data_IF_240727552458
#
_entry.id   IF_240727552458
#
_cell.length_a   1.000
_cell.length_b   1.000
_cell.length_c   1.000
_cell.angle_alpha   90.00
_cell.angle_beta   90.00
_cell.angle_gamma   90.00
#
_symmetry.space_group_name_H-M   'P 1'
#
loop_
_entity.id
_entity.type
_entity.pdbx_description
1 polymer ?
#
# COMPACT_ATOMS: atom_id res chain seq x y z
N UNK A 1 -21.39 -4.16 1.57
CA UNK A 1 -22.50 -3.19 1.77
C UNK A 1 -22.77 -2.99 0.24
N UNK A 2 -22.06 -2.94 -0.93
CA UNK A 2 -22.66 -2.42 -2.23
C UNK A 2 -22.59 -3.78 -3.53
N UNK A 3 -22.25 -4.85 -2.66
CA UNK A 3 -22.46 -5.94 -3.94
C UNK A 3 -24.48 -6.06 -4.23
N UNK A 4 -25.26 -5.36 -3.67
CA UNK A 4 -26.75 -5.74 -4.03
C UNK A 4 -26.67 -4.00 -5.42
N UNK A 5 -25.58 -3.66 -5.63
CA UNK A 5 -26.02 -2.45 -6.68
C UNK A 5 -26.62 -3.16 -8.24
N UNK A 6 -25.93 -4.31 -8.07
CA UNK A 6 -25.83 -4.35 -9.78
C UNK A 6 -27.39 -5.16 -9.54
N UNK A 7 -27.43 -5.55 -8.82
CA UNK A 7 -29.19 -6.39 -8.23
C UNK A 7 -30.01 -5.62 -8.18
N UNK A 8 -30.34 -4.35 -7.75
CA UNK A 8 -31.06 -3.67 -8.16
C UNK A 8 -32.03 -3.11 -9.31
N UNK A 9 -33.32 -2.96 -9.37
CA UNK A 9 -33.87 -3.16 -10.44
C UNK A 9 -33.67 -1.43 -10.90
N UNK A 10 -33.23 -0.51 -10.21
CA UNK A 10 -33.24 0.74 -10.65
C UNK A 10 -31.28 1.14 -11.72
N UNK A 11 -30.55 0.03 -11.09
CA UNK A 11 -29.18 -0.35 -12.26
C UNK A 11 -29.68 -1.19 -12.96
N UNK A 12 -30.23 -1.92 -13.79
CA UNK A 12 -30.54 -2.63 -14.33
C UNK A 12 -30.38 -1.92 -16.14
N UNK A 13 -29.25 -2.44 -16.73
CA UNK A 13 -28.69 -1.80 -17.57
C UNK A 13 -27.65 -0.87 -17.55
N UNK A 14 -27.39 -0.25 -16.40
CA UNK A 14 -25.79 0.66 -16.41
C UNK A 14 -24.64 -0.01 -16.39
N UNK A 15 -24.20 0.84 -17.42
CA UNK A 15 -22.45 0.66 -17.81
C UNK A 15 -22.04 0.11 -16.57
N UNK A 16 -20.92 -1.20 -16.77
CA UNK A 16 -20.18 -1.77 -15.72
C UNK A 16 -18.98 -0.47 -14.95
N UNK A 17 -18.75 0.52 -15.52
CA UNK A 17 -17.89 1.64 -15.47
C UNK A 17 -18.63 2.78 -14.34
N UNK A 18 -19.97 2.80 -14.41
CA UNK A 18 -20.82 3.65 -13.74
C UNK A 18 -21.21 2.94 -12.24
N UNK A 19 -21.33 1.97 -12.77
CA UNK A 19 -21.86 0.61 -11.21
C UNK A 19 -20.55 0.67 -10.73
N UNK A 20 -19.08 0.55 -11.24
CA UNK A 20 -17.71 0.88 -10.53
C UNK A 20 -18.03 2.21 -9.28
N UNK A 21 -18.30 3.32 -10.69
CA UNK A 21 -17.63 4.70 -9.98
C UNK A 21 -19.20 5.15 -8.37
N UNK A 22 -19.95 4.30 -8.81
CA UNK A 22 -21.44 4.38 -7.49
C UNK A 22 -20.53 3.25 -6.45
N UNK A 23 -19.83 2.33 -6.90
CA UNK A 23 -19.84 1.66 -5.60
C UNK A 23 -17.91 2.23 -4.83
N UNK A 24 -17.89 2.56 -5.79
CA UNK A 24 -16.54 3.92 -5.08
C UNK A 24 -16.95 5.33 -4.10
N UNK A 25 -17.92 5.55 -4.92
CA UNK A 25 -18.59 6.69 -4.36
C UNK A 25 -19.47 6.60 -2.67
N UNK A 26 -19.99 5.64 -3.39
CA UNK A 26 -20.86 4.91 -1.89
C UNK A 26 -19.54 4.70 -0.74
N UNK A 27 -18.62 4.07 -0.93
CA UNK A 27 -17.66 2.81 -0.43
C UNK A 27 -17.02 4.70 0.73
N UNK A 28 -16.58 5.68 -0.25
CA UNK A 28 -15.85 6.59 0.40
C UNK A 28 -16.51 7.66 1.21
N UNK A 29 -17.92 7.77 0.83
CA UNK A 29 -19.12 8.89 1.16
C UNK A 29 -19.12 8.07 2.93
N UNK A 30 -19.39 6.85 3.14
CA UNK A 30 -19.63 5.87 4.21
C UNK A 30 -18.45 6.00 5.43
N UNK A 31 -17.20 5.62 4.18
CA UNK A 31 -15.59 5.52 5.37
C UNK A 31 -15.41 7.32 5.63
N UNK A 32 -15.85 7.79 4.87
CA UNK A 32 -15.12 9.09 5.19
C UNK A 32 -16.42 9.93 6.54
N UNK A 33 -17.44 9.08 6.97
CA UNK A 33 -18.20 9.21 8.27
C UNK A 33 -17.72 8.54 9.26
N UNK A 34 -17.01 7.33 8.89
CA UNK A 34 -17.03 6.08 10.21
C UNK A 34 -15.67 6.38 10.43
N UNK A 35 -14.58 6.78 9.65
CA UNK A 35 -13.14 6.65 9.66
C UNK A 35 -12.39 7.01 11.41
N UNK A 36 -13.01 7.53 11.98
CA UNK A 36 -12.84 8.31 13.37
C UNK A 36 -12.47 6.97 13.89
N UNK A 37 -13.62 6.31 13.95
CA UNK A 37 -14.10 5.33 14.98
C UNK A 37 -13.26 3.59 14.19
N UNK A 38 -13.31 3.88 13.04
CA UNK A 38 -12.97 2.47 12.31
C UNK A 38 -11.49 2.19 12.23
N UNK A 39 -10.70 3.42 12.22
CA UNK A 39 -9.03 3.14 12.01
C UNK A 39 -8.64 2.52 13.12
N UNK A 40 -8.83 3.21 14.42
CA UNK A 40 -7.78 2.50 15.62
C UNK A 40 -9.12 1.95 16.29
N UNK A 41 -9.33 0.79 16.08
CA UNK A 41 -10.55 0.05 16.93
C UNK A 41 -9.71 0.10 18.40
N UNK A 42 -8.76 -0.41 18.87
CA UNK A 42 -8.07 -0.27 19.75
C UNK A 42 -7.57 1.10 20.75
N UNK A 43 -8.06 1.96 19.98
CA UNK A 43 -7.46 3.29 20.62
C UNK A 43 -6.09 3.52 20.59
N UNK A 44 -5.82 3.77 21.80
CA UNK A 44 -4.24 4.21 22.16
C UNK A 44 -3.49 3.12 22.46
N UNK A 45 -3.66 1.59 22.25
CA UNK A 45 -3.24 0.47 22.10
C UNK A 45 -2.50 0.19 20.32
N UNK A 46 -3.40 1.02 19.43
CA UNK A 46 -2.84 1.12 17.86
C UNK A 46 -2.09 2.30 17.84
N UNK A 47 -2.67 3.33 18.43
CA UNK A 47 -1.57 4.74 17.92
C UNK A 47 -0.55 4.17 18.20
N UNK A 48 0.05 3.61 20.01
CA UNK A 48 0.72 3.51 20.35
C UNK A 48 2.12 2.69 19.68
N UNK A 49 1.37 1.36 19.05
CA UNK A 49 2.15 0.34 18.34
C UNK A 49 2.82 1.39 16.89
N UNK A 50 1.73 1.96 16.52
CA UNK A 50 2.24 2.43 15.31
C UNK A 50 3.36 3.95 15.72
N UNK A 51 2.94 4.13 16.71
CA UNK A 51 4.38 5.33 17.20
C UNK A 51 5.77 4.51 17.02
N UNK A 52 5.46 4.06 17.60
CA UNK A 52 6.97 2.91 18.47
C UNK A 52 7.97 2.07 16.59
N UNK A 53 6.57 1.87 15.51
CA UNK A 53 6.96 1.06 14.64
C UNK A 53 7.90 2.36 13.55
N UNK A 54 7.49 3.33 13.57
CA UNK A 54 7.29 4.65 13.12
C UNK A 54 8.77 5.25 13.82
N UNK A 55 9.28 5.26 14.87
CA UNK A 55 10.43 5.40 15.63
C UNK A 55 11.52 4.38 14.90
N UNK A 56 11.22 2.86 15.12
CA UNK A 56 11.88 2.24 14.68
C UNK A 56 12.51 2.43 13.25
N UNK A 57 11.38 2.26 12.60
CA UNK A 57 11.70 2.85 10.88
C UNK A 57 12.89 4.13 10.90
N UNK A 58 12.43 5.05 11.51
CA UNK A 58 13.32 5.92 11.55
C UNK A 58 14.68 6.20 11.67
N UNK A 59 14.44 5.24 12.79
CA UNK A 59 16.15 4.69 13.02
C UNK A 59 16.88 4.00 12.37
N UNK A 60 16.34 3.08 11.28
CA UNK A 60 16.69 2.00 10.24
C UNK A 60 16.74 2.71 9.12
N UNK A 61 16.01 3.86 8.83
CA UNK A 61 16.38 4.81 7.22
C UNK A 61 17.55 5.01 7.33
N UNK A 62 18.24 6.08 8.84
CA UNK A 62 19.39 6.58 8.73
C UNK A 62 20.75 5.55 8.48
N UNK A 63 20.72 4.26 8.79
CA UNK A 63 22.23 3.33 8.69
C UNK A 63 21.50 1.95 7.30
N UNK A 64 20.22 2.10 6.96
CA UNK A 64 19.92 0.95 5.69
C UNK A 64 20.44 2.02 4.32
N UNK A 65 21.34 1.56 3.83
CA UNK A 65 21.50 1.42 2.23
C UNK A 65 21.30 0.53 1.06
N UNK A 66 20.62 0.92 -0.14
CA UNK A 66 20.35 -0.07 -1.03
C UNK A 66 20.94 -1.31 -1.14
N UNK A 67 22.36 -1.22 -0.87
CA UNK A 67 23.78 -2.42 -1.20
C UNK A 67 23.61 -3.68 0.22
N UNK A 68 22.13 -3.21 1.53
CA UNK A 68 22.61 -3.59 2.31
C UNK A 68 22.41 -5.04 1.84
N UNK A 69 22.77 -6.56 2.29
CA UNK A 69 23.25 -7.42 1.87
C UNK A 69 21.78 -8.23 2.10
N UNK A 70 21.01 -8.23 3.38
CA UNK A 70 19.30 -8.66 3.09
C UNK A 70 18.26 -7.81 2.20
N UNK A 71 18.65 -7.19 1.68
CA UNK A 71 17.72 -6.80 0.89
C UNK A 71 17.99 -6.72 -0.66
N UNK A 72 19.23 -7.19 -1.16
CA UNK A 72 19.40 -8.49 -2.54
C UNK A 72 19.01 -7.50 -3.46
N UNK A 73 18.68 -5.52 -3.53
CA UNK A 73 18.72 -4.68 -4.39
C UNK A 73 20.04 -4.82 -5.51
N UNK A 74 19.50 -5.18 -7.07
CA UNK A 74 20.44 -5.01 -7.77
C UNK A 74 21.27 -4.11 -8.36
N UNK A 75 22.47 -3.92 -8.48
CA UNK A 75 23.33 -2.53 -8.52
C UNK A 75 22.84 -1.57 -9.44
N UNK A 76 22.25 -1.87 -10.19
CA UNK A 76 21.42 -1.51 -11.38
C UNK A 76 20.52 -0.49 -11.21
N UNK A 77 19.73 -0.91 -9.75
CA UNK A 77 18.64 -0.38 -9.26
C UNK A 77 18.90 0.89 -8.80
N UNK A 78 20.54 1.04 -8.80
CA UNK A 78 20.84 1.91 -6.89
C UNK A 78 20.87 3.47 -7.30
N UNK A 79 20.96 3.35 -8.88
CA UNK A 79 20.99 5.01 -9.17
C UNK A 79 19.50 5.95 -9.09
N UNK A 80 18.24 5.00 -8.82
CA UNK A 80 17.33 5.32 -8.66
C UNK A 80 16.89 5.69 -6.79
N UNK A 81 17.99 5.07 -6.55
CA UNK A 81 17.97 5.39 -4.76
C UNK A 81 17.48 6.46 -4.35
N UNK A 82 16.73 7.18 -3.53
CA UNK A 82 15.83 6.39 -2.76
C UNK A 82 14.94 5.66 -3.28
N UNK A 83 14.06 6.31 -4.55
CA UNK A 83 12.74 5.99 -4.96
C UNK A 83 11.83 7.08 -4.58
N UNK A 84 12.22 8.41 -4.76
CA UNK A 84 11.32 9.31 -4.47
C UNK A 84 9.45 9.25 -4.99
N UNK A 85 9.57 8.90 -6.23
CA UNK A 85 8.05 8.59 -6.77
C UNK A 85 7.86 7.38 -6.21
N UNK A 86 8.06 6.73 -5.83
CA UNK A 86 7.35 5.14 -5.11
C UNK A 86 7.02 5.73 -3.67
N UNK A 87 7.83 6.32 -3.08
CA UNK A 87 7.72 6.87 -1.57
C UNK A 87 6.96 8.07 -1.97
N UNK A 88 6.25 8.83 -2.65
CA UNK A 88 5.44 9.78 -2.53
C UNK A 88 4.00 9.31 -3.09
N UNK A 89 3.72 7.99 -3.61
CA UNK A 89 2.65 7.25 -4.07
C UNK A 89 2.22 6.82 -2.44
N UNK A 90 3.11 6.10 -1.78
CA UNK A 90 2.70 5.22 -0.49
C UNK A 90 2.41 6.55 0.50
N UNK A 91 3.37 7.85 0.68
CA UNK A 91 3.31 8.51 1.88
C UNK A 91 2.02 9.15 1.96
N UNK A 92 1.09 9.01 0.50
CA UNK A 92 -0.24 10.20 0.98
C UNK A 92 -1.20 9.03 1.20
N UNK A 93 -1.06 7.37 1.64
CA UNK A 93 -2.05 6.89 1.96
C UNK A 93 -2.83 7.25 3.85
N UNK A 94 -2.71 7.93 4.23
CA UNK A 94 -3.61 8.49 5.40
C UNK A 94 -4.10 9.65 5.03
N UNK A 95 -4.07 10.21 3.89
CA UNK A 95 -4.76 11.46 3.01
C UNK A 95 -6.05 10.54 2.52
N UNK A 96 -6.36 9.43 2.52
CA UNK A 96 -7.56 8.52 2.17
C UNK A 96 -8.16 8.06 2.95
N UNK A 97 -9.51 8.15 3.42
CA UNK A 97 -10.25 7.24 4.24
C UNK A 97 -10.74 6.00 3.62
N UNK A 98 -10.76 5.52 2.52
CA UNK A 98 -11.72 4.69 1.74
C UNK A 98 -10.70 3.28 1.96
N UNK A 99 -10.85 1.76 1.82
CA UNK A 99 -9.96 0.71 2.01
C UNK A 99 -9.31 0.98 0.65
N UNK A 100 -10.08 1.11 -0.20
CA UNK A 100 -9.98 1.24 -2.05
C UNK A 100 -8.78 1.87 -2.41
N UNK A 101 -9.18 3.20 -1.87
CA UNK A 101 -7.91 4.38 -1.76
C UNK A 101 -7.26 4.10 -1.42
N UNK A 102 -6.88 4.09 -0.56
CA UNK A 102 -5.73 3.10 0.60
C UNK A 102 -4.73 2.28 -0.16
N UNK A 103 -5.34 0.93 -0.64
CA UNK A 103 -4.85 -0.12 -1.08
C UNK A 103 -4.22 0.27 -3.08
N UNK A 104 -5.50 1.47 -3.46
CA UNK A 104 -4.85 2.17 -4.92
C UNK A 104 -3.23 2.86 -4.72
N UNK A 105 -3.17 3.57 -3.27
CA UNK A 105 -1.64 3.89 -2.97
C UNK A 105 -0.72 2.75 -3.30
N UNK A 106 -0.96 1.77 -2.52
CA UNK A 106 -0.12 0.58 -2.43
C UNK A 106 0.41 0.14 -4.22
N UNK A 107 -0.87 -0.16 -4.29
CA UNK A 107 -1.15 -0.34 -6.26
C UNK A 107 0.50 0.55 -7.25
N UNK A 108 0.12 2.00 -6.83
CA UNK A 108 0.47 3.20 -7.47
C UNK A 108 2.03 3.02 -7.21
N UNK A 109 2.12 3.02 -5.83
CA UNK A 109 3.59 2.61 -5.52
C UNK A 109 4.27 1.40 -6.04
N UNK A 110 3.66 0.28 -5.90
CA UNK A 110 4.31 -1.05 -6.96
C UNK A 110 4.43 -0.92 -8.63
N UNK A 111 3.65 -0.32 -9.07
CA UNK A 111 3.84 -0.02 -10.20
C UNK A 111 4.53 0.84 -10.49
N UNK A 112 4.62 1.80 -9.96
CA UNK A 112 6.28 3.05 -10.00
C UNK A 112 7.24 2.05 -9.90
N UNK A 113 7.33 1.41 -9.21
CA UNK A 113 8.87 0.47 -8.78
C UNK A 113 9.13 -0.75 -9.95
N UNK A 114 7.98 -1.19 -10.55
CA UNK A 114 7.83 -2.01 -11.79
C UNK A 114 8.25 -1.25 -13.14
N UNK A 115 7.49 -0.05 -13.37
CA UNK A 115 8.12 0.64 -14.07
C UNK A 115 9.59 1.08 -14.28
N UNK A 116 10.47 1.59 -12.96
CA UNK A 116 11.75 2.26 -12.61
C UNK A 116 12.44 0.54 -13.48
N UNK A 117 12.26 0.07 -12.47
CA UNK A 117 12.94 -1.12 -12.96
C UNK A 117 12.72 -1.83 -14.94
N UNK A 118 11.74 -1.75 -15.20
CA UNK A 118 11.55 -1.60 -16.49
C UNK A 118 12.29 -0.51 -17.17
N UNK A 119 12.61 0.16 -16.81
CA UNK A 119 13.34 1.34 -17.66
C UNK A 119 15.20 1.25 -17.38
N UNK A 120 15.47 0.31 -16.18
CA UNK A 120 16.55 0.08 -16.06
C UNK A 120 17.21 -0.90 -16.77
N UNK A 121 18.59 -1.11 -17.14
CA UNK A 121 19.07 -1.90 -17.86
C UNK A 121 19.34 -3.25 -17.82
N UNK A 122 19.44 -4.20 -19.09
CA UNK A 122 19.25 -5.58 -18.97
C UNK A 122 18.22 -6.00 -17.88
N UNK A 123 17.34 -5.40 -17.23
CA UNK A 123 15.97 -5.85 -16.41
C UNK A 123 14.81 -6.47 -17.30
N UNK A 124 14.55 -5.90 -18.32
CA UNK A 124 13.58 -6.46 -18.89
C UNK A 124 12.47 -6.16 -18.25
N UNK A 125 10.97 -6.95 -18.38
CA UNK A 125 9.94 -6.66 -17.74
C UNK A 125 10.07 -7.39 -15.77
N UNK A 126 9.69 -5.89 -15.28
CA UNK A 126 9.64 -6.50 -13.80
C UNK A 126 8.71 -7.33 -13.39
N UNK A 127 9.05 -8.71 -12.97
CA UNK A 127 8.99 -9.56 -12.03
C UNK A 127 8.55 -9.04 -10.44
N UNK A 128 7.01 -9.60 -10.14
CA UNK A 128 6.75 -8.96 -8.72
C UNK A 128 7.81 -9.84 -7.86
N UNK A 129 8.62 -10.56 -7.61
CA UNK A 129 10.10 -10.91 -7.04
C UNK A 129 10.85 -9.88 -6.82
N UNK A 130 11.13 -9.10 -8.44
CA UNK A 130 11.99 -7.83 -8.43
C UNK A 130 11.36 -6.79 -8.22
N UNK A 131 10.16 -6.17 -7.36
CA UNK A 131 9.56 -5.09 -6.64
C UNK A 131 10.15 -5.38 -5.63
N UNK A 132 9.53 -6.70 -4.67
CA UNK A 132 9.83 -6.71 -3.53
C UNK A 132 10.94 -5.92 -2.29
N UNK A 133 12.27 -6.24 -2.87
CA UNK A 133 13.50 -5.74 -2.73
C UNK A 133 13.43 -3.88 -2.59
N UNK A 134 13.03 -4.05 -3.92
CA UNK A 134 13.02 -2.20 -3.76
C UNK A 134 11.57 -1.79 -2.86
N UNK A 135 10.79 -2.56 -2.86
CA UNK A 135 9.40 -1.83 -2.06
C UNK A 135 9.61 -2.15 -0.23
N UNK A 136 10.52 -2.83 0.10
CA UNK A 136 10.92 -3.09 1.39
C UNK A 136 11.59 -1.64 1.91
N UNK A 137 12.72 -1.63 1.15
CA UNK A 137 13.14 -0.12 1.17
C UNK A 137 12.89 1.20 0.96
N UNK A 138 11.82 1.42 -0.15
CA UNK A 138 10.67 2.22 -0.27
C UNK A 138 9.44 2.13 1.43
N UNK A 139 9.57 1.46 1.57
CA UNK A 139 8.57 1.59 3.00
C UNK A 139 9.44 2.04 3.91
N UNK A 140 10.87 1.47 4.52
CA UNK A 140 11.43 2.04 4.97
C UNK A 140 11.79 3.42 4.82
N UNK A 141 12.24 4.02 3.51
CA UNK A 141 12.61 5.42 3.44
C UNK A 141 11.31 6.21 3.99
N UNK A 142 10.11 5.93 3.35
CA UNK A 142 9.08 6.65 3.26
C UNK A 142 8.19 6.68 4.73
N UNK A 143 8.76 5.88 5.79
CA UNK A 143 8.23 5.47 6.74
C UNK A 143 6.32 6.35 6.81
N UNK A 144 5.81 5.81 6.10
CA UNK A 144 4.30 6.24 6.19
C UNK A 144 3.35 6.47 7.86
N UNK A 145 2.98 7.23 8.22
CA UNK A 145 2.45 7.44 9.59
C UNK A 145 1.16 6.10 9.37
N UNK A 146 0.85 5.71 10.92
CA UNK A 146 0.49 4.88 11.37
C UNK A 146 0.02 3.10 10.26
N UNK A 147 1.38 3.13 9.48
CA UNK A 147 1.21 1.85 8.75
C UNK A 147 0.69 0.49 9.13
N UNK A 148 0.92 0.22 10.45
CA UNK A 148 0.35 -1.06 10.68
C UNK A 148 -1.33 -0.85 10.68
N UNK A 149 -1.54 0.31 11.24
CA UNK A 149 -2.65 0.28 11.10
C UNK A 149 -3.69 0.52 9.84
N UNK A 150 -3.28 1.18 8.82
CA UNK A 150 -3.31 1.10 8.00
C UNK A 150 -3.66 -0.53 7.20
N UNK A 151 -2.64 -0.96 7.91
CA UNK A 151 -3.07 -3.01 7.35
C UNK A 151 -4.25 -3.53 7.75
N UNK A 152 -4.28 -2.98 9.20
CA UNK A 152 -5.45 -3.26 9.56
C UNK A 152 -6.31 -2.79 9.37
N UNK A 153 -6.99 -2.03 8.80
CA UNK A 153 -7.73 -1.44 8.32
C UNK A 153 -8.34 -1.51 6.53
N UNK A 154 -7.03 -1.97 6.19
CA UNK A 154 -7.23 -2.68 5.23
C UNK A 154 -7.89 -3.99 4.83
N UNK A 155 -7.41 -4.82 5.80
CA UNK A 155 -7.58 -6.03 5.69
C UNK A 155 -9.12 -6.19 6.16
N UNK A 156 -9.31 -4.96 7.34
CA UNK A 156 -10.75 -5.35 7.70
C UNK A 156 -11.81 -4.78 6.81
N UNK A 157 -11.81 -4.12 6.26
CA UNK A 157 -12.44 -2.94 5.17
C UNK A 157 -12.26 -3.58 3.29
N UNK A 158 -11.34 -4.39 3.05
CA UNK A 158 -11.28 -4.67 2.19
C UNK A 158 -11.51 -5.18 1.07
N UNK A 159 -12.10 -6.01 1.92
CA UNK A 159 -13.00 -7.50 1.44
C UNK A 159 -12.96 -8.27 0.41
N UNK A 160 -13.51 -7.95 -0.99
CA UNK A 160 -12.96 -8.76 -2.60
C UNK A 160 -12.09 -7.78 -3.16
N UNK A 161 -11.64 -6.88 -2.32
CA UNK A 161 -10.73 -5.47 -3.12
C UNK A 161 -9.24 -6.73 -2.86
N UNK A 162 -9.07 -7.39 -2.10
CA UNK A 162 -7.91 -8.16 -1.79
C UNK A 162 -7.97 -9.40 -2.48
N UNK A 163 -9.13 -9.39 -3.67
CA UNK A 163 -8.77 -10.84 -4.70
C UNK A 163 -8.52 -10.02 -5.82
N UNK A 164 -7.57 -10.93 -6.44
CA UNK A 164 -7.13 -10.77 -8.15
C UNK A 164 -5.53 -9.72 -7.84
N UNK A 165 -5.55 -8.96 -8.71
CA UNK A 165 -4.21 -8.47 -9.20
C UNK A 165 -4.06 -7.33 -8.08
N UNK A 166 -4.81 -6.40 -7.73
CA UNK A 166 -4.67 -5.65 -6.34
C UNK A 166 -4.57 -6.13 -5.17
N UNK A 167 -5.05 -7.56 -4.69
CA UNK A 167 -4.80 -8.21 -3.94
C UNK A 167 -3.45 -9.30 -3.41
N UNK A 168 -2.88 -8.94 -4.89
CA UNK A 168 -1.62 -9.75 -4.94
C UNK A 168 -0.67 -8.78 -4.49
N UNK A 169 -0.42 -7.13 -4.99
CA UNK A 169 0.33 -6.61 -4.96
C UNK A 169 -0.06 -5.91 -3.40
N UNK A 170 -1.12 -6.20 -2.49
CA UNK A 170 -1.45 -6.01 -1.26
C UNK A 170 -0.83 -7.34 -0.56
N UNK A 171 -0.45 -8.39 -0.65
CA UNK A 171 0.25 -9.26 -0.38
C UNK A 171 1.79 -9.36 -0.43
N UNK A 172 2.32 -8.62 -1.58
CA UNK A 172 3.60 -8.06 -1.58
C UNK A 172 4.12 -7.25 -0.86
N UNK A 173 3.39 -5.92 -0.29
CA UNK A 173 3.07 -4.89 1.18
C UNK A 173 3.32 -5.58 2.16
N UNK A 174 2.56 -6.19 2.65
CA UNK A 174 2.36 -6.73 3.19
C UNK A 174 3.50 -7.69 4.06
N UNK A 175 4.12 -8.39 3.37
CA UNK A 175 5.20 -9.57 3.53
C UNK A 175 6.28 -8.42 3.57
N UNK A 176 6.84 -7.25 2.69
CA UNK A 176 7.77 -6.42 3.15
C UNK A 176 7.35 -5.86 4.06
N UNK A 177 6.45 -5.28 4.45
CA UNK A 177 6.42 -4.60 6.12
C UNK A 177 6.82 -6.04 7.14
N UNK A 178 6.44 -7.60 6.93
CA UNK A 178 6.91 -8.08 7.87
C UNK A 178 8.53 -8.39 7.87
N UNK A 179 8.67 -8.14 6.52
CA UNK A 179 10.16 -8.36 6.48
C UNK A 179 11.15 -7.52 7.23
N UNK A 180 10.48 -6.14 6.73
CA UNK A 180 11.38 -4.73 7.30
C UNK A 180 10.86 -4.96 9.21
N UNK A 181 10.18 -6.03 10.01
CA UNK A 181 10.24 -6.24 11.14
C UNK A 181 11.14 -6.71 11.65
N UNK A 182 11.92 -7.75 10.14
CA UNK A 182 13.20 -8.66 10.76
C UNK A 182 14.45 -7.78 10.65
N UNK A 183 14.15 -6.54 10.40
CA UNK A 183 15.48 -5.46 10.22
C UNK A 183 15.45 -4.98 11.00
N UNK A 184 14.20 -4.66 12.46
CA UNK A 184 14.22 -3.41 13.51
C UNK A 184 15.53 -4.49 14.78
#
# INVERSE_FOLDING_TARGET
>A
MYTRLPTSPMWHGAPAHLIAYARKTIERVVMAQIHALAFYPNLDADRHRDELFFKSLAKLARSIHPSHPMLKIPTVLHGEAPWPSAQAEISVINAYKSARDKLSCVVRCCETISNLIAMAPNMGTAAADDVTPVLVYVIIQANPPSLLSNVQYVQGFGGPLLEGAEGYWWTQFTAAIEFVKTLL
#
